data_IF_415904253172
#
_entry.id   IF_415904253172
#
_cell.length_a   1.000
_cell.length_b   1.000
_cell.length_c   1.000
_cell.angle_alpha   90.00
_cell.angle_beta   90.00
_cell.angle_gamma   90.00
#
_symmetry.space_group_name_H-M   'P 1'
#
loop_
_entity.id
_entity.type
_entity.pdbx_description
1 polymer ?
#
# COMPACT_ATOMS: atom_id res chain seq x y z
N UNK A 1 -21.35 -7.60 -45.63
CA UNK A 1 -21.11 -8.24 -44.30
C UNK A 1 -19.95 -9.08 -43.64
N UNK A 2 -18.93 -8.45 -43.38
CA UNK A 2 -17.95 -9.11 -42.25
C UNK A 2 -18.51 -9.20 -41.30
N UNK A 3 -18.51 -10.60 -40.49
CA UNK A 3 -18.92 -10.77 -39.20
C UNK A 3 -17.18 -10.65 -39.02
N UNK A 4 -16.67 -9.74 -37.87
CA UNK A 4 -15.81 -9.74 -37.33
C UNK A 4 -15.73 -10.53 -36.22
N UNK A 5 -14.88 -11.93 -36.70
CA UNK A 5 -14.93 -13.25 -35.48
C UNK A 5 -13.94 -12.65 -34.40
N UNK A 6 -14.59 -11.99 -33.25
CA UNK A 6 -13.70 -12.40 -32.00
C UNK A 6 -13.50 -13.68 -32.36
N UNK A 7 -11.92 -13.79 -32.24
CA UNK A 7 -11.93 -15.57 -32.15
C UNK A 7 -11.74 -15.50 -30.44
N UNK A 8 -11.75 -17.08 -30.04
CA UNK A 8 -11.35 -17.11 -28.76
C UNK A 8 -10.36 -16.93 -28.00
N UNK A 9 -9.55 -16.19 -28.53
CA UNK A 9 -8.21 -15.14 -27.84
C UNK A 9 -8.40 -14.29 -26.99
N UNK A 10 -9.55 -13.47 -28.03
CA UNK A 10 -9.60 -11.94 -26.87
C UNK A 10 -10.67 -12.10 -25.94
N UNK A 11 -11.06 -13.42 -25.47
CA UNK A 11 -12.39 -13.78 -24.42
C UNK A 11 -10.98 -14.17 -23.14
N UNK A 12 -10.20 -14.82 -23.69
CA UNK A 12 -9.22 -15.72 -22.63
C UNK A 12 -8.12 -14.81 -22.09
N UNK A 13 -7.76 -13.56 -22.60
CA UNK A 13 -6.88 -12.42 -22.33
C UNK A 13 -7.86 -11.07 -21.45
N UNK A 14 -9.16 -11.42 -21.80
CA UNK A 14 -10.00 -9.74 -20.71
C UNK A 14 -10.19 -11.11 -19.57
N UNK A 15 -10.00 -12.17 -19.36
CA UNK A 15 -10.21 -12.74 -17.91
C UNK A 15 -9.21 -13.01 -16.98
N UNK A 16 -7.89 -12.84 -17.56
CA UNK A 16 -6.49 -13.35 -17.12
C UNK A 16 -6.54 -11.25 -16.65
N UNK A 17 -6.79 -10.54 -17.14
CA UNK A 17 -6.64 -8.92 -16.48
C UNK A 17 -7.55 -8.55 -15.33
N UNK A 18 -8.20 -9.31 -15.37
CA UNK A 18 -9.64 -9.19 -14.32
C UNK A 18 -9.12 -9.87 -13.22
N UNK A 19 -8.47 -11.28 -13.41
CA UNK A 19 -8.19 -12.00 -11.94
C UNK A 19 -6.94 -11.28 -11.72
N UNK A 20 -6.24 -10.49 -12.53
CA UNK A 20 -4.80 -10.00 -11.86
C UNK A 20 -5.11 -8.85 -10.95
N UNK A 21 -6.24 -8.22 -11.50
CA UNK A 21 -6.97 -6.59 -10.88
C UNK A 21 -7.53 -6.79 -9.30
N UNK A 22 -8.23 -7.94 -9.37
CA UNK A 22 -8.70 -8.54 -8.38
C UNK A 22 -7.81 -9.30 -6.81
N UNK A 23 -6.62 -10.13 -7.83
CA UNK A 23 -5.98 -10.60 -6.72
C UNK A 23 -5.16 -9.22 -6.34
N UNK A 24 -4.50 -8.46 -7.24
CA UNK A 24 -3.90 -7.29 -6.50
C UNK A 24 -4.60 -6.28 -5.38
N UNK A 25 -6.19 -6.42 -5.75
CA UNK A 25 -6.76 -5.81 -4.68
C UNK A 25 -7.11 -6.53 -3.51
N UNK A 26 -7.45 -7.87 -3.28
CA UNK A 26 -7.68 -8.34 -1.82
C UNK A 26 -5.90 -8.16 -1.22
N UNK A 27 -4.89 -8.66 -2.30
CA UNK A 27 -3.83 -9.03 -1.68
C UNK A 27 -3.56 -7.53 -0.65
N UNK A 28 -3.51 -6.40 -1.44
CA UNK A 28 -3.23 -4.51 -0.99
C UNK A 28 -3.89 -4.61 -0.18
N UNK A 29 -5.41 -4.58 0.49
CA UNK A 29 -6.05 -5.18 1.55
C UNK A 29 -6.10 -5.69 2.39
N UNK A 30 -5.61 -6.76 2.22
CA UNK A 30 -5.37 -7.76 3.43
C UNK A 30 -3.91 -7.27 3.57
N UNK A 31 -2.73 -7.05 2.84
CA UNK A 31 -1.81 -6.30 3.56
C UNK A 31 -1.71 -5.56 4.49
N UNK A 32 -2.47 -3.94 4.13
CA UNK A 32 -2.59 -3.27 4.77
C UNK A 32 -3.53 -3.27 6.03
N UNK A 33 -4.45 -3.89 6.22
CA UNK A 33 -5.05 -4.51 7.55
C UNK A 33 -3.89 -5.32 8.56
N UNK A 34 -3.90 -6.53 8.13
CA UNK A 34 -2.83 -7.62 8.58
C UNK A 34 -1.41 -6.99 9.06
N UNK A 35 -1.04 -5.63 8.25
CA UNK A 35 0.24 -4.86 8.69
C UNK A 35 0.25 -4.28 9.90
N UNK A 36 -1.18 -3.44 10.03
CA UNK A 36 -1.78 -2.42 11.05
C UNK A 36 -2.26 -3.47 12.42
N UNK A 37 -2.94 -4.75 12.29
CA UNK A 37 -3.51 -5.46 13.17
C UNK A 37 -2.24 -6.57 13.65
N UNK A 38 -1.57 -7.03 12.92
CA UNK A 38 -1.20 -8.43 13.33
C UNK A 38 0.29 -8.41 13.73
N UNK A 39 0.93 -8.61 12.91
CA UNK A 39 2.99 -8.87 13.27
C UNK A 39 3.24 -7.36 14.02
N UNK A 40 4.91 -7.65 14.74
CA UNK A 40 5.96 -6.39 14.82
C UNK A 40 5.94 -5.64 13.97
N UNK A 41 6.42 -4.72 13.71
CA UNK A 41 6.37 -3.49 12.58
C UNK A 41 8.55 -3.55 13.02
N UNK A 42 8.81 -2.82 14.08
CA UNK A 42 10.12 -2.79 13.99
C UNK A 42 10.19 -4.02 14.97
N UNK A 43 12.10 -4.06 15.64
CA UNK A 43 12.76 -4.68 16.27
C UNK A 43 13.48 -3.48 16.86
N UNK A 44 13.35 -3.58 18.21
CA UNK A 44 14.77 -2.78 18.87
C UNK A 44 15.26 -3.14 19.84
N UNK A 45 16.40 -2.82 19.75
CA UNK A 45 17.96 -3.82 19.84
C UNK A 45 17.78 -3.53 21.84
N UNK A 46 18.26 -4.47 22.48
CA UNK A 46 18.74 -3.74 23.74
C UNK A 46 19.49 -2.59 24.11
N UNK A 47 18.86 -1.76 24.87
CA UNK A 47 19.29 -0.61 25.36
C UNK A 47 20.14 -0.17 26.85
N UNK A 48 21.21 -1.22 26.97
CA UNK A 48 21.72 -1.12 28.29
C UNK A 48 21.86 0.45 29.10
N UNK A 49 21.83 1.54 28.87
CA UNK A 49 21.85 2.78 28.99
C UNK A 49 20.55 2.96 29.70
N UNK A 50 19.28 2.85 29.24
CA UNK A 50 18.35 3.07 29.45
C UNK A 50 17.61 1.77 30.28
N UNK A 51 18.21 0.85 30.31
CA UNK A 51 17.49 -0.86 31.33
C UNK A 51 16.44 -1.19 30.43
N UNK A 52 16.53 -1.12 28.78
CA UNK A 52 15.29 -1.72 28.35
C UNK A 52 15.57 -2.79 28.03
N UNK A 53 15.16 -3.96 27.75
CA UNK A 53 15.57 -5.10 27.10
C UNK A 53 15.05 -4.83 25.66
N UNK A 54 15.49 -5.65 24.58
CA UNK A 54 15.25 -5.50 23.55
C UNK A 54 13.53 -6.56 23.25
N UNK A 55 12.88 -6.21 22.44
CA UNK A 55 11.51 -5.86 21.94
C UNK A 55 11.18 -5.57 20.65
N UNK A 56 10.38 -6.63 20.52
CA UNK A 56 9.52 -5.68 19.20
C UNK A 56 8.22 -5.25 19.00
N UNK A 57 7.88 -4.20 18.39
CA UNK A 57 7.26 -3.00 18.56
C UNK A 57 5.89 -3.02 17.48
N UNK A 58 5.11 -3.89 18.05
CA UNK A 58 3.53 -3.47 17.04
C UNK A 58 3.30 -2.41 16.74
N UNK A 59 2.31 -1.99 15.95
CA UNK A 59 1.94 -0.80 15.19
C UNK A 59 0.96 -0.22 16.31
N UNK A 60 0.44 -0.75 17.42
CA UNK A 60 -0.36 -0.07 18.52
C UNK A 60 0.95 0.53 19.30
N UNK A 61 1.95 -0.20 19.69
CA UNK A 61 3.32 -0.19 20.60
C UNK A 61 4.03 0.90 19.64
N UNK A 62 3.93 1.22 18.45
CA UNK A 62 4.30 2.35 17.69
C UNK A 62 3.99 3.41 17.97
N UNK A 63 2.12 3.29 18.16
CA UNK A 63 1.37 4.39 18.58
C UNK A 63 1.32 5.04 19.63
N UNK A 64 1.32 4.54 20.57
CA UNK A 64 1.52 4.58 21.83
C UNK A 64 3.18 5.57 22.04
N UNK A 65 4.24 4.34 21.46
CA UNK A 65 5.40 5.80 21.84
C UNK A 65 5.72 6.47 21.02
N UNK A 66 4.63 6.59 19.93
CA UNK A 66 4.81 7.88 19.05
C UNK A 66 4.04 9.22 19.71
N UNK A 67 3.07 9.30 20.59
CA UNK A 67 1.89 10.19 21.23
C UNK A 67 2.42 11.29 21.32
N UNK A 68 3.86 11.48 22.16
CA UNK A 68 4.71 12.39 22.19
C UNK A 68 5.55 12.91 21.40
N UNK A 69 5.69 12.35 20.06
CA UNK A 69 6.65 12.48 18.94
C UNK A 69 6.64 13.87 19.15
N UNK A 70 8.14 14.31 18.81
CA UNK A 70 8.82 16.11 18.22
C UNK A 70 7.96 16.35 16.33
N UNK A 71 7.86 15.32 15.78
CA UNK A 71 7.58 14.60 14.49
C UNK A 71 6.16 15.23 14.32
N UNK A 72 5.12 15.81 14.11
CA UNK A 72 4.03 15.98 13.74
C UNK A 72 3.48 15.01 12.31
N UNK A 73 4.24 14.71 12.05
CA UNK A 73 3.83 13.45 10.92
C UNK A 73 3.72 12.21 11.40
N UNK A 74 5.07 11.77 11.91
CA UNK A 74 4.91 10.93 12.79
C UNK A 74 4.04 10.34 14.36
N UNK A 75 3.17 11.25 14.74
CA UNK A 75 2.38 11.45 15.87
C UNK A 75 1.10 11.29 14.91
N UNK A 76 0.66 12.32 14.18
CA UNK A 76 -0.59 11.68 13.06
C UNK A 76 -0.47 10.40 12.50
N UNK A 77 0.22 9.77 11.81
CA UNK A 77 0.46 8.35 11.09
C UNK A 77 0.20 7.59 12.13
N UNK A 78 1.04 7.12 13.53
CA UNK A 78 1.20 6.19 14.30
C UNK A 78 -0.52 6.30 14.98
N UNK A 79 -1.05 7.54 15.08
CA UNK A 79 -2.74 8.32 15.58
C UNK A 79 -3.61 7.27 14.71
N UNK A 80 -3.74 8.34 13.69
CA UNK A 80 -4.96 8.01 12.93
C UNK A 80 -4.49 8.22 11.80
N UNK A 81 -3.79 8.81 10.40
CA UNK A 81 -3.26 9.00 9.59
C UNK A 81 -3.15 7.54 8.67
N UNK A 82 -2.26 6.61 9.34
CA UNK A 82 -2.38 4.76 9.13
C UNK A 82 -3.81 4.17 8.47
N UNK A 83 -4.42 4.42 9.66
CA UNK A 83 -6.45 4.18 9.33
C UNK A 83 -6.85 4.22 8.34
N UNK A 84 -6.33 5.88 8.40
CA UNK A 84 -7.06 6.53 6.59
C UNK A 84 -6.27 5.79 5.45
N UNK A 85 -5.23 5.33 5.37
CA UNK A 85 -4.46 4.74 4.80
C UNK A 85 -5.06 3.66 4.00
N UNK A 86 -4.99 2.77 4.90
CA UNK A 86 -6.23 1.40 4.99
C UNK A 86 -7.43 1.42 4.65
N UNK A 87 -8.23 2.58 4.86
CA UNK A 87 -9.53 2.51 4.23
C UNK A 87 -9.56 3.25 2.99
N UNK A 88 -8.30 4.30 2.50
CA UNK A 88 -8.34 4.40 1.09
C UNK A 88 -7.62 3.32 0.23
N UNK A 89 -6.91 3.08 0.62
CA UNK A 89 -6.51 1.55 0.39
C UNK A 89 -7.45 0.56 -0.38
N UNK A 90 -8.12 0.51 0.50
CA UNK A 90 -9.84 -0.58 0.67
C UNK A 90 -10.43 -0.18 -0.27
N UNK A 91 -11.22 1.29 -0.19
CA UNK A 91 -11.96 2.20 -1.34
C UNK A 91 -11.55 2.19 -2.86
N UNK A 92 -10.22 2.23 -3.00
CA UNK A 92 -9.50 2.54 -4.05
C UNK A 92 -9.48 1.23 -4.90
N UNK A 93 -8.79 -0.18 -3.96
CA UNK A 93 -8.73 -1.37 -4.77
C UNK A 93 -10.06 -1.32 -5.24
N UNK A 94 -11.24 -1.60 -3.95
CA UNK A 94 -12.50 -2.27 -4.64
C UNK A 94 -13.35 -1.34 -5.52
N UNK A 95 -12.92 0.22 -6.18
CA UNK A 95 -13.52 1.24 -6.78
C UNK A 95 -12.35 0.51 -8.62
N UNK A 96 -11.33 -0.17 -8.15
CA UNK A 96 -10.49 -0.49 -9.39
C UNK A 96 -10.85 -1.49 -9.41
N UNK A 97 -11.52 -2.87 -8.79
CA UNK A 97 -11.96 -3.83 -9.57
C UNK A 97 -12.82 -4.08 -9.63
N UNK A 98 -13.85 -3.52 -9.66
CA UNK A 98 -15.30 -3.29 -10.27
C UNK A 98 -15.32 -2.19 -11.45
N UNK A 99 -14.61 -1.42 -10.85
CA UNK A 99 -15.16 -0.11 -12.32
C UNK A 99 -14.27 -0.25 -13.22
N UNK A 100 -12.69 -0.35 -12.95
CA UNK A 100 -11.62 -0.53 -13.92
C UNK A 100 -11.52 0.81 -15.01
N UNK A 101 -11.78 1.67 -14.42
CA UNK A 101 -11.53 3.33 -14.99
C UNK A 101 -10.32 3.77 -14.95
N UNK A 102 -9.52 4.49 -16.22
CA UNK A 102 -8.31 5.02 -16.04
C UNK A 102 -8.21 6.13 -14.94
N UNK A 103 -10.07 6.87 -14.89
CA UNK A 103 -9.18 8.19 -13.70
C UNK A 103 -9.13 7.02 -12.19
N UNK A 104 -9.86 6.15 -11.66
CA UNK A 104 -9.51 5.28 -10.55
C UNK A 104 -7.93 4.52 -10.26
N UNK A 105 -8.01 4.00 -11.88
CA UNK A 105 -6.37 3.73 -11.70
C UNK A 105 -5.28 4.58 -11.56
N UNK A 106 -5.16 5.80 -12.33
CA UNK A 106 -4.68 7.16 -12.06
C UNK A 106 -4.72 7.82 -10.07
N UNK A 107 -5.71 7.43 -9.79
CA UNK A 107 -6.17 7.87 -8.25
C UNK A 107 -5.00 6.69 -7.57
N UNK A 108 -5.12 5.53 -7.92
CA UNK A 108 -4.85 4.63 -7.02
C UNK A 108 -3.12 4.75 -7.20
N UNK A 109 -2.41 5.17 -8.00
CA UNK A 109 -1.12 5.84 -8.04
C UNK A 109 -0.16 6.79 -7.22
N UNK A 110 -1.28 7.60 -7.73
CA UNK A 110 -1.27 8.87 -6.71
C UNK A 110 -1.62 8.98 -5.64
N UNK A 111 -2.70 8.74 -5.20
CA UNK A 111 -2.84 8.10 -3.61
C UNK A 111 -1.29 6.93 -2.95
N UNK A 112 -1.39 6.25 -3.50
CA UNK A 112 -0.12 5.16 -3.20
C UNK A 112 1.06 5.42 -3.21
N UNK A 113 2.12 6.85 -3.75
CA UNK A 113 3.12 7.83 -3.71
C UNK A 113 3.31 8.53 -2.83
N UNK A 114 1.87 9.33 -2.42
CA UNK A 114 1.55 10.12 -1.39
C UNK A 114 1.66 9.19 -0.22
N UNK A 115 0.93 8.20 0.17
CA UNK A 115 1.01 7.46 1.16
C UNK A 115 2.17 6.66 1.59
N UNK A 116 2.86 6.62 0.32
CA UNK A 116 4.32 5.55 0.59
C UNK A 116 5.55 7.39 1.31
N UNK A 117 5.12 8.33 0.57
CA UNK A 117 6.19 9.83 1.31
C UNK A 117 5.73 9.75 2.47
N UNK A 118 4.56 9.71 3.06
CA UNK A 118 3.74 10.33 4.23
C UNK A 118 4.36 8.85 5.32
N UNK A 119 4.34 7.60 5.11
CA UNK A 119 4.98 6.51 5.54
C UNK A 119 6.23 6.69 5.81
N UNK A 120 7.58 7.22 4.62
CA UNK A 120 8.94 6.97 5.11
C UNK A 120 9.03 8.12 5.52
N UNK A 121 8.52 9.17 5.75
CA UNK A 121 8.36 10.66 6.47
C UNK A 121 8.35 9.98 8.30
N UNK A 122 6.83 9.62 8.16
CA UNK A 122 6.70 9.21 9.43
C UNK A 122 7.06 8.45 10.53
N UNK A 123 7.96 7.10 9.29
CA UNK A 123 8.72 5.91 10.03
C UNK A 123 10.38 6.81 10.59
N UNK A 124 10.28 7.50 9.78
CA UNK A 124 12.10 7.94 9.75
C UNK A 124 11.63 8.91 11.30
N UNK A 125 10.73 10.03 11.00
CA UNK A 125 10.19 10.73 12.24
C UNK A 125 11.27 11.91 12.35
N UNK A 126 11.54 12.13 13.33
CA UNK A 126 12.77 13.47 13.91
C UNK A 126 14.62 12.27 13.13
N UNK A 127 14.82 11.24 12.93
CA UNK A 127 16.05 10.67 13.02
C UNK A 127 16.64 11.32 11.84
N UNK A 128 17.97 11.37 12.19
CA UNK A 128 19.03 11.67 11.12
C UNK A 128 18.56 10.30 9.44
N UNK A 129 18.77 10.72 8.66
CA UNK A 129 18.55 9.82 7.22
C UNK A 129 19.76 8.30 7.56
N UNK A 130 20.39 8.73 7.51
CA UNK A 130 21.64 7.97 7.38
C UNK A 130 21.29 6.60 9.07
N UNK A 131 20.51 7.21 10.29
CA UNK A 131 20.25 6.08 11.15
C UNK A 131 18.74 5.59 10.81
N UNK A 132 17.81 6.12 10.32
CA UNK A 132 17.00 5.57 9.26
C UNK A 132 17.03 4.47 8.57
N UNK A 133 18.73 4.63 7.82
CA UNK A 133 18.39 3.71 6.82
C UNK A 133 19.90 2.25 7.67
N UNK A 134 20.45 2.54 8.57
CA UNK A 134 20.65 1.62 9.00
C UNK A 134 19.60 0.43 10.14
N UNK A 135 18.36 1.43 10.36
CA UNK A 135 17.29 0.86 10.37
C UNK A 135 16.65 -0.04 10.09
N UNK A 136 16.83 -0.16 8.56
CA UNK A 136 15.93 -1.31 7.78
C UNK A 136 16.07 -2.53 8.10
N UNK A 137 17.39 -2.60 8.91
CA UNK A 137 17.30 -3.76 8.62
C UNK A 137 16.38 -4.90 10.41
N UNK A 138 15.98 -3.78 10.86
CA UNK A 138 15.24 -3.63 11.93
C UNK A 138 13.78 -4.09 11.67
N UNK A 139 13.16 -3.57 10.09
CA UNK A 139 12.21 -3.71 9.38
C UNK A 139 11.18 -5.25 10.02
N UNK A 140 10.21 -5.35 10.59
CA UNK A 140 9.22 -6.95 10.43
C UNK A 140 7.93 -6.57 10.13
N UNK A 141 7.69 -7.86 9.89
CA UNK A 141 6.45 -8.39 8.69
C UNK A 141 5.71 -7.50 8.42
N UNK A 142 5.09 -6.37 9.44
CA UNK A 142 3.77 -5.94 9.66
C UNK A 142 4.14 -4.33 9.09
N UNK A 143 5.18 -3.84 9.09
CA UNK A 143 5.88 -2.94 8.35
C UNK A 143 6.04 -3.76 6.63
N UNK A 144 6.75 -4.40 6.52
CA UNK A 144 6.56 -4.91 5.31
C UNK A 144 5.41 -5.55 4.77
N UNK A 145 4.40 -5.98 5.25
CA UNK A 145 2.78 -5.51 4.49
C UNK A 145 2.51 -4.71 4.75
N UNK A 146 2.41 -3.20 5.33
CA UNK A 146 2.07 -2.08 4.75
C UNK A 146 2.55 -1.66 3.81
N UNK A 147 3.92 -1.63 3.71
CA UNK A 147 4.61 -1.12 2.61
C UNK A 147 4.43 -2.36 1.26
N UNK A 148 4.18 -3.34 1.57
CA UNK A 148 3.58 -4.38 0.16
C UNK A 148 2.35 -3.61 -0.07
N UNK A 149 1.30 -3.36 0.59
CA UNK A 149 0.31 -2.51 0.41
C UNK A 149 -0.06 -1.41 -0.77
N UNK A 150 0.97 -0.38 -0.02
CA UNK A 150 1.04 1.14 -0.91
C UNK A 150 1.66 -0.04 -2.46
N UNK A 151 2.31 -0.58 -2.32
CA UNK A 151 2.85 -0.60 -3.72
C UNK A 151 2.09 -1.67 -4.50
N UNK A 152 1.57 -2.55 -3.94
CA UNK A 152 -0.17 -3.06 -4.64
C UNK A 152 -0.95 -2.37 -5.00
N UNK A 153 -0.95 -0.84 -4.50
CA UNK A 153 -2.07 -0.13 -4.43
C UNK A 153 -1.36 0.55 -6.13
N UNK A 154 -0.35 0.97 -6.20
CA UNK A 154 0.51 1.61 -7.06
C UNK A 154 0.53 0.63 -8.70
N UNK A 155 0.55 -0.73 -8.24
CA UNK A 155 0.86 -1.59 -9.09
C UNK A 155 -0.54 -1.99 -9.97
N UNK A 156 -1.45 -2.30 -9.05
CA UNK A 156 -2.59 -2.22 -9.23
C UNK A 156 -3.18 -1.06 -10.87
N UNK A 157 -3.14 0.33 -10.16
CA UNK A 157 -3.15 1.64 -11.02
C UNK A 157 -2.83 1.33 -12.06
N UNK A 158 -1.49 0.60 -12.40
CA UNK A 158 -0.78 1.05 -13.24
C UNK A 158 -0.89 -0.70 -14.02
N UNK A 159 -1.59 -1.25 -13.69
CA UNK A 159 -1.64 -2.63 -14.31
C UNK A 159 -2.91 -2.26 -15.74
N UNK A 160 -3.79 -1.65 -14.72
CA UNK A 160 -5.17 -1.12 -15.67
C UNK A 160 -4.42 0.27 -16.41
N UNK A 161 -3.79 1.29 -15.50
CA UNK A 161 -3.74 2.83 -17.07
C UNK A 161 -2.18 1.87 -18.15
N UNK A 162 -1.63 0.75 -18.17
CA UNK A 162 -0.96 0.13 -19.44
C UNK A 162 -1.64 -0.50 -19.92
N UNK A 163 -3.23 -1.35 -19.62
CA UNK A 163 -3.68 -2.16 -20.64
C UNK A 163 -4.40 -1.06 -21.48
N UNK A 164 -4.33 -2.30 -23.19
CA UNK A 164 -5.14 -1.17 -24.13
C UNK A 164 -6.31 -0.82 -24.08
N UNK A 165 -6.49 0.24 -24.42
CA UNK A 165 -7.92 0.79 -23.72
C UNK A 165 -8.53 0.30 -25.67
N UNK A 166 -9.09 -1.05 -25.62
CA UNK A 166 -10.43 -1.19 -26.58
C UNK A 166 -10.90 -0.03 -27.16
N UNK A 167 -10.56 0.88 -28.20
CA UNK A 167 -11.61 1.88 -28.55
C UNK A 167 -13.03 1.15 -29.03
N UNK A 168 -13.92 1.51 -28.37
CA UNK A 168 -14.94 1.39 -29.05
C UNK A 168 -15.31 2.15 -30.20
N UNK A 169 -15.11 1.59 -31.76
CA UNK A 169 -15.40 1.78 -32.94
C UNK A 169 -16.38 3.33 -32.70
N UNK A 170 -16.41 4.58 -33.26
CA UNK A 170 -17.36 5.15 -33.31
C UNK A 170 -18.35 4.86 -34.47
N UNK A 171 -19.21 4.09 -34.08
CA UNK A 171 -20.54 3.92 -35.40
C UNK A 171 -20.75 5.16 -36.30
N UNK A 172 -20.20 5.57 -37.04
CA UNK A 172 -20.79 6.77 -37.93
C UNK A 172 -22.13 6.48 -38.80
#
# INVERSE_FOLDING_TARGET
MNAIYAGPQTRADSGAATRRVVVCATASVAAAWVGLLGPAWTYVPPQPQADLPAGELTFAALSAASADSTSAVQAAYFGWLAWCFAVTVTVLMVLLSTTRSRPVAALCVSAGVVQLAVTVLAVKGPLPWSVFVEGISNIRLGAALALAAIVLLIGGGLLVLLSPTARTPIAE
#
